data_IF_184193844093
#
_entry.id   IF_184193844093
#
_cell.length_a   1.000
_cell.length_b   1.000
_cell.length_c   1.000
_cell.angle_alpha   90.00
_cell.angle_beta   90.00
_cell.angle_gamma   90.00
#
_symmetry.space_group_name_H-M   'P 1'
#
loop_
_entity.id
_entity.type
_entity.pdbx_description
1 polymer ?
#
# COMPACT_ATOMS: atom_id res chain seq x y z
N UNK A 1 -14.77 -1.00 -4.28
CA UNK A 1 -14.02 -1.88 -3.38
C UNK A 1 -13.58 -0.70 -2.42
N UNK A 2 -14.16 -0.58 -1.08
CA UNK A 2 -13.96 0.65 -0.61
C UNK A 2 -12.85 0.54 0.43
N UNK A 3 -11.28 1.02 -0.64
CA UNK A 3 -9.87 1.32 0.62
C UNK A 3 -10.32 2.07 1.85
N UNK A 4 -10.70 1.46 2.36
CA UNK A 4 -10.66 1.97 3.62
C UNK A 4 -8.99 1.77 4.48
N UNK A 5 -8.07 2.30 4.43
CA UNK A 5 -6.68 3.00 4.90
C UNK A 5 -7.14 2.72 6.38
N UNK A 6 -7.69 1.88 7.04
CA UNK A 6 -7.62 1.71 8.98
C UNK A 6 -6.65 2.25 9.40
N UNK A 7 -5.99 3.16 10.25
CA UNK A 7 -5.21 3.31 10.99
C UNK A 7 -5.66 2.44 12.29
N UNK A 8 -5.55 0.84 12.10
CA UNK A 8 -6.02 -0.09 13.35
C UNK A 8 -5.16 0.29 14.07
N UNK A 9 -5.47 0.80 15.73
CA UNK A 9 -5.28 0.91 16.99
C UNK A 9 -5.25 -0.91 17.35
N UNK A 10 -4.74 -1.58 16.67
CA UNK A 10 -5.10 -3.27 16.82
C UNK A 10 -3.71 -3.19 18.04
N UNK A 11 -4.02 -4.15 18.97
CA UNK A 11 -3.30 -4.80 19.94
C UNK A 11 -2.27 -6.05 18.52
N UNK A 12 -2.77 -6.45 17.47
CA UNK A 12 -2.06 -7.56 16.98
C UNK A 12 -0.79 -6.38 16.14
N UNK A 13 -0.42 -4.96 16.10
CA UNK A 13 0.17 -4.80 15.38
C UNK A 13 1.53 -4.18 16.18
N UNK A 14 2.77 -4.13 15.58
CA UNK A 14 3.96 -3.91 15.79
C UNK A 14 4.43 -2.82 15.48
N UNK A 15 5.58 -2.22 16.12
CA UNK A 15 6.29 -0.99 15.34
C UNK A 15 7.64 -1.39 14.71
N UNK A 16 7.89 -1.68 13.33
CA UNK A 16 8.39 -2.34 12.61
C UNK A 16 10.33 -1.67 12.31
N UNK A 17 10.22 -0.80 12.87
CA UNK A 17 11.62 0.39 12.42
C UNK A 17 11.03 1.68 11.62
N UNK A 18 11.26 2.57 11.63
CA UNK A 18 11.38 4.09 11.15
C UNK A 18 12.38 4.69 9.79
N UNK A 19 12.04 4.93 8.95
CA UNK A 19 12.30 5.56 7.31
C UNK A 19 11.79 6.63 7.18
N UNK A 20 12.58 7.59 6.29
CA UNK A 20 12.19 8.64 5.91
C UNK A 20 11.05 9.40 6.43
N UNK A 21 11.55 9.24 8.35
CA UNK A 21 11.14 10.46 9.30
C UNK A 21 9.31 9.42 9.55
N UNK A 22 8.98 8.44 8.95
CA UNK A 22 7.48 7.91 8.87
C UNK A 22 7.73 6.72 9.75
N UNK A 23 7.01 6.23 10.85
CA UNK A 23 6.60 5.03 11.56
C UNK A 23 6.56 3.68 10.49
N UNK A 24 7.12 2.49 10.23
CA UNK A 24 6.31 1.21 9.81
C UNK A 24 5.96 0.79 11.27
N UNK A 25 4.86 -0.38 10.64
CA UNK A 25 4.37 -0.80 11.38
C UNK A 25 3.95 -2.17 10.53
N UNK A 26 3.75 -3.70 11.65
CA UNK A 26 3.61 -4.82 11.31
C UNK A 26 2.36 -5.21 11.39
N UNK A 27 1.46 -6.07 11.29
CA UNK A 27 0.55 -6.69 11.78
C UNK A 27 0.88 -8.16 12.48
N UNK A 28 0.91 -9.09 13.19
CA UNK A 28 1.08 -9.79 13.97
C UNK A 28 0.67 -11.36 13.15
N UNK A 29 -0.32 -11.12 12.64
CA UNK A 29 -1.12 -11.63 12.21
C UNK A 29 -1.11 -12.66 11.08
N UNK A 30 -1.03 -11.41 9.82
CA UNK A 30 -0.74 -11.86 8.57
C UNK A 30 0.65 -11.47 7.97
N UNK A 31 1.10 -10.80 8.80
CA UNK A 31 2.80 -10.26 8.19
C UNK A 31 2.86 -8.78 7.62
N UNK A 32 2.02 -8.48 6.92
CA UNK A 32 1.40 -7.42 6.34
C UNK A 32 1.90 -5.79 6.56
N UNK A 33 3.29 -5.14 6.07
CA UNK A 33 3.68 -4.00 6.61
C UNK A 33 2.92 -3.15 5.79
N UNK A 34 2.66 -1.28 7.20
CA UNK A 34 1.75 -0.33 6.65
C UNK A 34 3.17 0.68 7.11
N UNK A 35 2.58 1.59 6.78
CA UNK A 35 3.03 3.02 7.53
C UNK A 35 2.24 3.63 8.17
N UNK A 36 2.38 4.88 9.51
CA UNK A 36 1.39 5.84 10.36
C UNK A 36 0.59 6.60 9.67
N UNK A 37 1.01 7.25 8.25
CA UNK A 37 0.55 8.11 7.84
C UNK A 37 0.83 7.73 6.04
N UNK A 38 0.12 7.06 5.56
CA UNK A 38 0.07 6.38 4.31
C UNK A 38 -0.48 8.08 3.52
N UNK A 39 0.70 8.80 2.78
CA UNK A 39 0.32 9.83 1.88
C UNK A 39 -0.34 9.01 0.58
N UNK A 40 -1.41 9.83 0.55
CA UNK A 40 -1.98 9.54 -0.43
C UNK A 40 -1.44 10.27 -1.66
N UNK A 41 0.07 9.66 -2.21
CA UNK A 41 0.33 10.34 -3.34
C UNK A 41 0.08 9.55 -5.02
N UNK A 42 -0.82 9.93 -5.32
CA UNK A 42 -1.65 9.25 -6.52
C UNK A 42 -0.12 8.87 -7.64
N UNK A 43 0.03 8.00 -8.17
CA UNK A 43 1.05 7.77 -9.29
C UNK A 43 1.06 9.22 -10.24
N UNK A 44 1.87 9.37 -10.64
CA UNK A 44 2.23 10.58 -11.82
C UNK A 44 1.08 9.85 -13.32
N UNK A 45 0.90 10.43 -13.76
CA UNK A 45 -0.10 9.83 -15.22
C UNK A 45 0.76 8.82 -15.84
N UNK A 46 2.12 8.86 -15.77
CA UNK A 46 3.05 8.11 -16.88
C UNK A 46 3.16 7.02 -15.99
N UNK A 47 3.42 7.06 -14.21
CA UNK A 47 3.49 5.67 -13.76
C UNK A 47 2.10 4.97 -13.84
N UNK A 48 0.81 5.69 -13.94
CA UNK A 48 -0.45 4.99 -13.71
C UNK A 48 -0.36 4.63 -15.20
N UNK A 49 -0.40 4.41 -16.32
CA UNK A 49 -0.46 4.77 -17.73
C UNK A 49 0.93 2.56 -18.01
N UNK A 50 2.15 3.04 -17.56
CA UNK A 50 2.78 1.90 -17.29
C UNK A 50 2.95 1.00 -16.37
N UNK A 51 1.35 0.94 -15.64
CA UNK A 51 1.05 0.48 -14.50
C UNK A 51 0.02 -0.67 -15.18
N UNK A 52 -0.67 -0.07 -15.97
CA UNK A 52 -1.85 -0.65 -16.60
C UNK A 52 -1.25 -0.76 -18.01
N UNK A 53 -0.24 -0.74 -18.71
CA UNK A 53 0.25 -1.48 -19.48
C UNK A 53 0.87 -2.23 -19.19
N UNK A 54 1.77 -3.21 -17.96
CA UNK A 54 2.36 -4.02 -17.33
C UNK A 54 1.11 -4.94 -17.01
N UNK A 55 -0.01 -4.43 -16.01
CA UNK A 55 -0.87 -5.58 -16.12
C UNK A 55 -1.82 -6.11 -17.44
N UNK A 56 -2.07 -5.31 -18.17
CA UNK A 56 -2.51 -5.69 -19.65
C UNK A 56 -1.58 -6.97 -20.51
N UNK A 57 0.23 -6.54 -20.69
CA UNK A 57 0.71 -7.42 -20.67
C UNK A 57 0.65 -8.79 -19.82
N UNK A 58 0.49 -8.54 -18.73
CA UNK A 58 0.47 -9.67 -18.17
C UNK A 58 -0.60 -10.80 -17.62
N UNK A 59 -1.42 -10.58 -18.00
CA UNK A 59 -3.47 -10.52 -17.37
C UNK A 59 -4.10 -10.71 -18.91
N UNK A 60 -3.40 -9.89 -19.91
CA UNK A 60 -4.35 -9.42 -21.22
C UNK A 60 -5.99 -9.23 -20.73
N UNK A 61 -5.83 -8.24 -20.00
CA UNK A 61 -7.13 -7.15 -19.31
C UNK A 61 -6.55 -6.50 -18.38
N UNK A 62 -7.76 -5.39 -18.78
CA UNK A 62 -7.43 -4.12 -18.22
C UNK A 62 -8.24 -4.16 -16.57
N UNK A 63 -7.71 -3.48 -15.48
CA UNK A 63 -8.17 -3.63 -14.09
C UNK A 63 -8.92 -2.74 -14.03
N UNK A 64 -10.40 -3.15 -13.48
CA UNK A 64 -11.91 -2.66 -13.65
C UNK A 64 -11.85 -2.06 -12.33
#
# INVERSE_FOLDING_TARGET
MNDNHYYIQSTHTRKNGRRRGQQFFQCRIYGRQFVESPKSQPYSPRMKELRLLLHYLKFQTLPT
#
